data_IF_237896697554
#
_entry.id   IF_237896697554
#
_cell.length_a   1.000
_cell.length_b   1.000
_cell.length_c   1.000
_cell.angle_alpha   90.00
_cell.angle_beta   90.00
_cell.angle_gamma   90.00
#
_symmetry.space_group_name_H-M   'P 1'
#
loop_
_entity.id
_entity.type
_entity.pdbx_description
1 polymer ?
#
# COMPACT_ATOMS: atom_id res chain seq x y z
N UNK A 1 -9.79 11.87 -23.33
CA UNK A 1 -8.59 12.17 -22.08
C UNK A 1 -7.50 13.25 -23.12
N UNK A 2 -6.54 13.90 -22.56
CA UNK A 2 -5.59 14.34 -23.44
C UNK A 2 -4.22 13.06 -22.40
N UNK A 3 -3.78 12.33 -22.84
CA UNK A 3 -2.54 11.98 -22.52
C UNK A 3 -1.29 12.91 -22.46
N UNK A 4 -1.14 13.09 -21.25
CA UNK A 4 0.23 13.87 -20.99
C UNK A 4 1.12 13.11 -21.13
N UNK A 5 2.25 13.73 -22.18
CA UNK A 5 3.62 12.84 -22.31
C UNK A 5 4.29 13.44 -21.07
N UNK A 6 4.30 11.93 -20.55
CA UNK A 6 5.06 12.11 -19.34
C UNK A 6 6.02 11.19 -19.54
N UNK A 7 7.01 10.95 -18.76
CA UNK A 7 8.44 9.48 -18.59
C UNK A 7 7.59 8.81 -18.61
N UNK A 8 7.85 7.50 -19.21
CA UNK A 8 7.44 6.14 -19.09
C UNK A 8 7.77 5.37 -17.85
N UNK A 9 6.88 4.98 -17.47
CA UNK A 9 7.23 4.73 -15.79
C UNK A 9 8.03 3.64 -15.37
N UNK A 10 8.89 3.64 -14.45
CA UNK A 10 10.05 2.81 -14.46
C UNK A 10 9.50 1.62 -13.96
N UNK A 11 9.82 0.56 -14.54
CA UNK A 11 9.22 -1.04 -14.60
C UNK A 11 9.47 -2.01 -13.25
N UNK A 12 9.04 -2.60 -12.88
CA UNK A 12 9.35 -3.67 -12.03
C UNK A 12 10.63 -4.58 -12.86
N UNK A 13 11.70 -5.02 -11.89
CA UNK A 13 12.84 -5.29 -12.13
C UNK A 13 12.77 -6.93 -12.69
N UNK A 14 13.13 -7.27 -14.33
CA UNK A 14 12.27 -7.94 -14.93
C UNK A 14 13.83 -9.53 -14.09
N UNK A 15 12.87 -10.68 -13.79
CA UNK A 15 13.44 -11.97 -13.91
C UNK A 15 14.42 -12.24 -14.80
N UNK A 16 14.24 -11.74 -15.77
CA UNK A 16 15.37 -11.97 -16.44
C UNK A 16 16.96 -11.71 -16.53
N UNK A 17 16.67 -10.58 -15.79
CA UNK A 17 18.22 -9.30 -15.69
C UNK A 17 18.23 -9.81 -14.15
N UNK A 18 17.23 -10.02 -13.03
CA UNK A 18 17.82 -10.70 -12.28
C UNK A 18 17.19 -11.61 -11.63
N UNK A 19 17.81 -12.76 -11.14
CA UNK A 19 16.93 -13.47 -10.26
C UNK A 19 16.04 -13.14 -9.15
N UNK A 20 14.42 -13.77 -9.82
CA UNK A 20 13.75 -13.43 -8.52
C UNK A 20 13.80 -14.36 -6.97
N UNK A 21 14.79 -14.52 -6.76
CA UNK A 21 15.37 -14.73 -5.14
C UNK A 21 16.27 -13.80 -5.12
N UNK A 22 17.04 -12.54 -5.37
CA UNK A 22 18.04 -11.89 -5.33
C UNK A 22 17.23 -10.41 -5.61
N UNK A 23 17.85 -9.41 -5.43
CA UNK A 23 17.86 -8.23 -5.68
C UNK A 23 16.67 -7.47 -4.16
N UNK A 24 16.24 -5.89 -4.40
CA UNK A 24 15.38 -5.74 -3.43
C UNK A 24 13.85 -6.38 -3.16
N UNK A 25 13.73 -6.22 -2.21
CA UNK A 25 12.55 -6.99 -1.83
C UNK A 25 11.35 -6.25 -1.13
N UNK A 26 10.67 -5.13 -2.83
CA UNK A 26 9.85 -4.62 -3.06
C UNK A 26 8.72 -5.42 -3.45
N UNK A 27 7.36 -4.59 -3.03
CA UNK A 27 6.73 -5.23 -3.66
C UNK A 27 6.65 -5.35 -5.54
N UNK A 28 6.37 -6.61 -5.53
CA UNK A 28 6.38 -7.04 -7.36
C UNK A 28 7.48 -6.79 -7.88
N UNK A 29 8.92 -6.45 -7.00
CA UNK A 29 10.30 -5.88 -7.52
C UNK A 29 10.09 -3.95 -8.50
N UNK A 30 8.87 -3.50 -7.49
CA UNK A 30 8.80 -2.19 -8.40
C UNK A 30 9.84 -1.22 -7.80
N UNK A 31 10.45 -0.34 -8.12
CA UNK A 31 11.42 0.39 -7.95
C UNK A 31 10.66 1.11 -6.16
N UNK A 32 11.66 1.63 -5.53
CA UNK A 32 11.26 2.27 -4.36
C UNK A 32 11.26 3.85 -4.46
N UNK A 33 10.02 4.22 -3.27
CA UNK A 33 9.66 5.67 -3.89
C UNK A 33 10.73 6.58 -4.20
N UNK A 34 11.65 6.29 -3.19
CA UNK A 34 12.84 7.31 -3.45
C UNK A 34 13.32 7.11 -4.76
N UNK A 35 13.81 6.46 -5.89
CA UNK A 35 14.22 5.93 -6.95
C UNK A 35 13.06 6.49 -8.06
N UNK A 36 12.15 7.21 -7.32
CA UNK A 36 11.04 8.15 -9.04
C UNK A 36 10.98 9.45 -8.25
N UNK A 37 10.63 9.90 -9.80
CA UNK A 37 10.53 11.56 -9.67
C UNK A 37 9.36 12.25 -9.09
N UNK A 38 8.38 11.20 -9.77
CA UNK A 38 6.54 11.23 -9.33
C UNK A 38 6.12 9.62 -9.29
N UNK A 39 5.51 9.51 -8.30
CA UNK A 39 4.44 8.59 -7.87
C UNK A 39 3.09 8.78 -8.37
N UNK A 40 2.61 8.04 -8.85
CA UNK A 40 0.94 7.81 -9.08
C UNK A 40 -0.06 6.88 -7.75
N UNK A 41 0.81 6.07 -7.64
CA UNK A 41 0.23 5.06 -6.65
C UNK A 41 1.62 4.66 -5.87
N UNK A 42 1.38 4.44 -4.10
CA UNK A 42 2.55 3.83 -3.53
C UNK A 42 1.85 2.85 -2.83
N UNK A 43 2.77 1.63 -2.91
CA UNK A 43 2.47 0.52 -2.51
C UNK A 43 3.49 1.02 -0.71
N UNK A 44 2.41 0.59 0.24
CA UNK A 44 3.10 0.75 1.95
C UNK A 44 2.62 0.33 2.34
N UNK A 45 3.32 -0.80 3.35
CA UNK A 45 3.21 -1.52 4.47
C UNK A 45 2.61 -1.08 6.18
N UNK A 46 1.89 -1.64 6.46
CA UNK A 46 1.91 -1.10 8.20
C UNK A 46 1.36 -2.00 8.61
N UNK A 47 2.99 -2.90 9.29
CA UNK A 47 3.00 -3.80 10.07
C UNK A 47 2.33 -3.92 11.52
N UNK A 48 1.34 -4.03 11.73
CA UNK A 48 0.72 -3.17 13.38
C UNK A 48 -0.41 -4.63 13.30
N UNK A 49 -0.26 -5.10 14.67
CA UNK A 49 -1.24 -6.03 14.80
C UNK A 49 -1.37 -6.52 16.57
N UNK A 50 -1.55 -5.50 16.92
CA UNK A 50 -1.82 -5.02 18.79
C UNK A 50 -2.79 -4.85 18.93
N UNK A 51 -3.86 -4.76 18.08
CA UNK A 51 -5.24 -4.82 18.36
C UNK A 51 -6.00 -6.55 17.52
N UNK A 52 -5.16 -7.25 17.93
CA UNK A 52 -5.71 -8.70 17.67
C UNK A 52 -6.15 -9.08 18.60
N UNK A 53 -7.39 -9.88 18.68
CA UNK A 53 -8.23 -10.36 19.77
C UNK A 53 -7.91 -11.81 20.19
N UNK A 54 -7.03 -12.68 19.02
CA UNK A 54 -6.75 -14.08 19.25
C UNK A 54 -5.39 -14.04 19.14
N UNK A 55 -4.83 -13.88 17.98
CA UNK A 55 -3.31 -14.09 17.70
C UNK A 55 -2.44 -13.38 17.18
N UNK A 56 -1.78 -12.93 17.55
CA UNK A 56 -0.76 -11.60 16.68
C UNK A 56 -0.08 -12.55 15.55
N UNK A 57 0.53 -11.54 14.63
CA UNK A 57 1.03 -12.09 13.62
C UNK A 57 0.58 -11.77 11.96
N UNK A 58 -0.42 -10.84 12.41
CA UNK A 58 -0.76 -9.90 11.03
C UNK A 58 0.57 -8.97 10.19
N UNK A 59 1.25 -8.63 11.75
CA UNK A 59 2.49 -7.38 11.52
C UNK A 59 3.11 -7.88 10.61
N UNK A 60 3.43 -9.36 9.93
CA UNK A 60 4.58 -10.20 9.13
C UNK A 60 3.45 -9.82 7.93
N UNK A 61 2.23 -9.20 7.50
CA UNK A 61 1.68 -9.68 6.41
C UNK A 61 2.17 -8.88 5.57
N UNK A 62 2.87 -7.48 5.83
CA UNK A 62 3.27 -6.38 4.20
C UNK A 62 4.48 -7.51 3.63
N UNK A 63 5.04 -8.00 4.79
CA UNK A 63 6.97 -8.61 4.37
C UNK A 63 6.28 -9.98 3.79
N UNK A 64 4.97 -10.77 4.03
CA UNK A 64 5.17 -11.88 3.36
C UNK A 64 4.20 -11.49 2.22
N UNK A 65 3.54 -10.37 2.00
CA UNK A 65 2.99 -10.06 0.47
C UNK A 65 4.23 -9.78 -0.04
N UNK A 66 5.17 -8.85 0.03
CA UNK A 66 6.13 -8.66 -0.79
C UNK A 66 6.75 -9.63 -1.12
N UNK A 67 7.57 -11.11 -0.16
CA UNK A 67 7.83 -11.86 -0.81
C UNK A 67 7.25 -12.84 -1.65
N UNK A 68 6.02 -13.21 -1.47
CA UNK A 68 5.39 -13.63 -2.59
C UNK A 68 4.63 -12.79 -3.93
N UNK A 69 4.38 -11.44 -3.83
CA UNK A 69 4.50 -11.17 -5.17
C UNK A 69 6.17 -10.54 -6.01
N UNK A 70 7.40 -11.39 -5.66
CA UNK A 70 8.64 -11.60 -6.60
C UNK A 70 8.35 -12.91 -7.37
N UNK A 71 7.37 -13.22 -7.57
CA UNK A 71 6.54 -14.48 -7.88
C UNK A 71 5.64 -14.43 -9.69
N UNK A 72 5.59 -13.10 -9.17
CA UNK A 72 4.54 -12.68 -10.43
C UNK A 72 5.49 -12.53 -12.21
N UNK A 73 5.13 -13.11 -12.83
CA UNK A 73 5.31 -13.38 -14.09
C UNK A 73 5.24 -12.48 -15.29
N UNK A 74 3.95 -11.59 -14.97
CA UNK A 74 3.57 -10.69 -15.99
C UNK A 74 2.67 -9.99 -14.87
N UNK A 75 2.97 -8.10 -16.17
CA UNK A 75 2.32 -7.31 -15.07
C UNK A 75 1.05 -6.90 -15.45
N UNK A 76 0.55 -7.78 -16.82
CA UNK A 76 -0.58 -7.82 -17.51
C UNK A 76 -1.54 -8.75 -16.75
N UNK A 77 -2.95 -7.94 -16.67
CA UNK A 77 -4.41 -8.15 -16.22
C UNK A 77 -5.23 -9.16 -17.05
N UNK A 78 -5.52 -9.93 -17.50
CA UNK A 78 -5.76 -10.35 -18.35
C UNK A 78 -7.58 -10.45 -18.67
N UNK A 79 -8.23 -10.30 -17.44
CA UNK A 79 -10.01 -9.96 -17.56
C UNK A 79 -9.97 -8.57 -17.40
N UNK A 80 -8.98 -7.47 -17.07
CA UNK A 80 -9.60 -6.02 -17.32
C UNK A 80 -8.27 -4.65 -18.49
N UNK A 81 -7.76 -6.64 -18.97
CA UNK A 81 -6.75 -5.95 -20.17
C UNK A 81 -5.96 -4.56 -19.84
N UNK A 82 -5.32 -4.74 -18.95
CA UNK A 82 -4.78 -3.70 -18.21
C UNK A 82 -3.21 -4.16 -17.67
N UNK A 83 -2.25 -3.00 -17.76
CA UNK A 83 -1.19 -3.35 -18.03
C UNK A 83 -0.70 -2.32 -16.40
N UNK A 84 -0.91 -2.26 -14.96
CA UNK A 84 -1.02 -1.02 -14.34
C UNK A 84 0.47 -0.50 -14.22
N UNK A 85 1.84 -1.07 -14.66
CA UNK A 85 2.83 -0.60 -13.95
C UNK A 85 3.01 -0.08 -15.45
N UNK A 86 2.69 -0.06 -16.74
CA UNK A 86 2.69 0.64 -17.86
C UNK A 86 2.10 2.17 -17.69
N UNK A 87 1.16 2.42 -17.15
CA UNK A 87 -0.13 3.09 -17.29
C UNK A 87 -0.06 4.27 -16.18
N UNK A 88 0.57 3.22 -15.20
CA UNK A 88 0.76 4.38 -13.72
C UNK A 88 2.13 4.07 -13.52
N UNK A 89 2.95 5.33 -12.64
CA UNK A 89 4.02 5.11 -11.84
C UNK A 89 3.76 4.85 -10.54
N UNK A 90 3.77 3.48 -10.05
CA UNK A 90 3.65 2.49 -9.31
C UNK A 90 5.16 2.32 -8.35
N UNK A 91 5.06 2.73 -7.30
CA UNK A 91 6.26 2.60 -6.33
C UNK A 91 6.51 1.75 -4.84
N UNK A 92 7.16 1.32 -4.30
CA UNK A 92 7.33 1.10 -3.20
C UNK A 92 8.10 2.09 -1.65
N UNK A 93 7.03 2.42 -1.19
CA UNK A 93 7.05 3.17 -0.15
C UNK A 93 7.88 2.80 1.25
N UNK A 94 8.12 1.28 1.41
CA UNK A 94 8.49 0.78 2.52
C UNK A 94 7.09 0.73 3.31
N UNK A 95 7.81 0.83 4.84
CA UNK A 95 6.65 0.29 5.64
C UNK A 95 6.70 1.83 6.77
N UNK A 96 5.83 1.63 7.42
CA UNK A 96 5.28 2.92 8.26
C UNK A 96 5.43 2.05 9.45
N UNK A 97 6.26 2.63 10.22
CA UNK A 97 6.72 2.22 11.82
C UNK A 97 5.98 3.13 12.47
N UNK A 98 5.85 2.48 13.40
CA UNK A 98 4.60 2.57 14.66
C UNK A 98 5.10 2.10 16.22
N UNK A 99 4.87 2.69 17.19
CA UNK A 99 4.92 1.78 18.44
C UNK A 99 3.73 0.56 18.74
N UNK A 100 4.87 -0.41 19.00
CA UNK A 100 3.82 -1.41 19.01
C UNK A 100 3.59 -1.94 20.11
N UNK A 101 3.64 -1.06 21.50
CA UNK A 101 3.12 -1.19 22.49
C UNK A 101 1.53 -0.24 23.68
N UNK A 102 1.67 0.99 22.39
CA UNK A 102 0.82 1.65 22.43
C UNK A 102 -0.21 1.92 21.12
N UNK A 103 -1.54 1.43 21.56
CA UNK A 103 -2.47 1.52 20.42
C UNK A 103 -2.91 3.20 19.71
N UNK A 104 -3.19 3.87 20.76
CA UNK A 104 -3.31 5.44 20.80
C UNK A 104 -2.29 6.30 19.78
N UNK A 105 -1.08 5.79 20.57
CA UNK A 105 0.21 6.46 19.98
C UNK A 105 0.60 5.90 18.07
N UNK A 106 0.01 4.52 18.13
CA UNK A 106 0.67 4.02 16.31
C UNK A 106 -0.81 4.58 16.06
N UNK A 107 -1.53 4.95 16.66
CA UNK A 107 -3.00 5.15 15.10
C UNK A 107 -2.31 6.52 14.62
N UNK A 108 -1.76 7.25 15.90
CA UNK A 108 -1.20 9.07 15.50
C UNK A 108 -0.90 8.73 14.92
N UNK A 109 0.81 7.92 14.94
CA UNK A 109 2.07 7.79 14.11
C UNK A 109 1.44 7.49 12.65
N UNK A 110 0.72 6.09 12.61
CA UNK A 110 0.46 5.68 11.22
C UNK A 110 -0.37 6.46 10.40
N UNK A 111 -1.65 7.60 10.88
CA UNK A 111 -1.90 8.60 10.61
C UNK A 111 -1.57 10.01 9.86
N UNK A 112 -0.35 10.26 10.80
CA UNK A 112 0.56 11.36 10.41
C UNK A 112 1.00 10.72 9.11
N UNK A 113 1.89 9.73 9.32
CA UNK A 113 3.28 8.79 8.01
C UNK A 113 2.27 8.75 6.45
N UNK A 114 1.14 8.39 6.82
CA UNK A 114 0.29 8.15 5.91
C UNK A 114 -0.31 9.57 4.66
N UNK A 115 -0.55 10.72 5.79
CA UNK A 115 -1.19 11.93 5.72
C UNK A 115 0.56 12.69 5.08
N UNK A 116 1.80 11.89 5.55
CA UNK A 116 2.90 12.77 5.03
C UNK A 116 3.05 12.11 3.85
N UNK A 117 2.71 11.07 3.12
CA UNK A 117 2.95 9.98 1.92
C UNK A 117 1.85 10.74 1.04
N UNK A 118 0.63 10.23 1.80
CA UNK A 118 -0.35 10.86 0.41
C UNK A 118 -0.33 12.42 -0.38
N UNK A 119 0.56 13.43 0.71
CA UNK A 119 0.57 14.67 0.22
C UNK A 119 1.76 15.19 -0.58
N UNK A 120 2.65 13.80 -1.49
CA UNK A 120 3.52 13.18 -2.30
C UNK A 120 2.92 12.36 -3.76
N UNK A 121 2.44 11.90 -3.90
CA UNK A 121 1.59 10.61 -4.02
C UNK A 121 0.32 11.07 -4.65
N UNK A 122 0.30 10.50 -5.50
CA UNK A 122 -1.81 10.52 -6.10
C UNK A 122 -2.59 9.53 -5.46
N UNK A 123 -2.17 8.51 -4.88
CA UNK A 123 -3.08 7.09 -3.74
C UNK A 123 -2.19 6.33 -3.23
N UNK A 124 -2.79 5.89 -2.33
CA UNK A 124 -1.82 4.52 -1.60
C UNK A 124 -2.57 3.36 -1.93
N UNK A 125 -2.12 1.97 -1.65
CA UNK A 125 -2.35 0.63 -1.54
C UNK A 125 -1.83 0.24 -0.38
N UNK A 126 -2.44 0.13 0.66
CA UNK A 126 -1.64 -0.71 1.89
C UNK A 126 -1.81 -1.65 2.01
N UNK A 127 -0.55 -2.48 2.41
CA UNK A 127 -0.75 -3.55 2.71
C UNK A 127 0.04 -3.75 4.52
N UNK A 128 -1.40 -4.65 5.37
CA UNK A 128 -1.59 -4.36 6.65
C UNK A 128 -1.08 -5.87 7.18
N UNK A 129 -1.07 -5.80 8.66
CA UNK A 129 -1.30 -5.48 9.56
C UNK A 129 -3.05 -6.23 9.83
N UNK A 130 -3.43 -5.78 11.23
CA UNK A 130 -4.87 -5.93 11.09
C UNK A 130 -5.88 -5.17 11.39
N UNK A 131 -7.03 -5.01 10.99
CA UNK A 131 -7.98 -4.20 10.81
C UNK A 131 -8.24 -2.82 11.67
N UNK A 132 -6.91 -2.71 13.11
CA UNK A 132 -7.14 -1.47 13.65
C UNK A 132 -6.10 0.08 12.39
N UNK A 133 -5.28 -0.96 11.01
CA UNK A 133 -4.84 0.29 10.79
C UNK A 133 -5.55 1.09 9.89
N UNK A 134 -6.70 0.45 9.44
CA UNK A 134 -7.82 0.89 8.69
C UNK A 134 -8.33 2.48 8.95
N UNK A 135 -8.26 2.55 10.72
CA UNK A 135 -8.90 4.06 10.96
C UNK A 135 -8.09 5.02 10.78
N UNK A 136 -6.46 4.87 11.24
CA UNK A 136 -5.53 6.51 10.31
C UNK A 136 -5.20 6.58 9.21
N UNK A 137 -5.49 5.25 8.49
CA UNK A 137 -5.58 5.40 6.87
C UNK A 137 -6.02 6.22 6.22
N UNK A 138 -8.09 5.80 6.74
CA UNK A 138 -9.31 6.64 6.69
C UNK A 138 -9.01 8.18 6.98
N UNK A 139 -8.68 8.31 8.05
CA UNK A 139 -8.21 9.65 8.50
C UNK A 139 -7.21 10.22 7.63
N UNK A 140 -6.42 9.97 7.30
CA UNK A 140 -5.25 10.75 6.79
C UNK A 140 -6.33 10.82 4.96
N UNK A 141 -6.51 9.62 4.38
CA UNK A 141 -7.43 10.17 3.66
C UNK A 141 -8.71 11.43 3.12
N UNK A 142 -9.45 11.19 4.38
CA UNK A 142 -10.58 12.02 4.82
C UNK A 142 -9.31 13.33 4.70
N UNK A 143 -8.77 13.68 4.90
CA UNK A 143 -7.63 14.81 5.29
C UNK A 143 -7.33 15.28 4.11
N UNK A 144 -7.25 14.66 3.37
CA UNK A 144 -6.73 14.92 1.62
C UNK A 144 -7.69 15.48 0.84
N UNK A 145 -8.74 14.84 1.20
CA UNK A 145 -10.35 15.08 0.30
C UNK A 145 -11.15 16.15 0.63
N UNK A 146 -10.94 16.57 2.09
CA UNK A 146 -11.43 17.50 2.62
C UNK A 146 -12.82 17.47 3.12
N UNK A 147 -13.37 16.38 3.34
CA UNK A 147 -15.07 16.03 3.37
C UNK A 147 -15.05 14.41 3.00
N UNK A 148 -16.27 14.11 3.27
CA UNK A 148 -16.36 12.41 3.75
C UNK A 148 -16.12 11.59 2.55
N UNK A 149 -15.88 10.60 2.55
CA UNK A 149 -15.02 9.15 1.92
C UNK A 149 -15.93 8.35 2.16
N UNK A 150 -16.67 7.61 0.72
CA UNK A 150 -17.04 6.34 0.89
C UNK A 150 -15.95 5.27 1.01
N UNK A 151 -16.63 3.87 2.19
CA UNK A 151 -16.12 3.03 2.42
C UNK A 151 -16.58 1.92 1.64
N UNK A 152 -16.22 1.11 1.21
CA UNK A 152 -16.47 -0.60 0.50
C UNK A 152 -15.98 -2.01 1.36
N UNK A 153 -16.22 -2.08 2.05
CA UNK A 153 -15.52 -3.93 2.11
C UNK A 153 -16.09 -4.79 1.59
N UNK A 154 -15.47 -5.66 1.64
CA UNK A 154 -14.86 -7.11 0.85
C UNK A 154 -15.10 -8.34 1.84
N UNK A 155 -15.15 -8.90 2.31
CA UNK A 155 -15.32 -10.03 3.40
C UNK A 155 -15.36 -9.73 5.13
N UNK A 156 -15.53 -8.43 4.80
CA UNK A 156 -16.17 -7.86 6.65
C UNK A 156 -17.60 -8.72 6.96
N UNK A 157 -17.66 -9.81 7.32
CA UNK A 157 -18.90 -10.77 8.12
C UNK A 157 -19.34 -9.34 8.81
N UNK A 158 -20.47 -8.61 8.29
CA UNK A 158 -21.11 -7.91 9.49
C UNK A 158 -22.86 -8.08 9.54
N UNK A 159 -22.59 -8.43 10.82
CA UNK A 159 -23.91 -7.56 11.33
C UNK A 159 -23.57 -6.28 12.31
N UNK A 160 -22.53 -5.36 11.63
CA UNK A 160 -22.79 -4.40 12.01
C UNK A 160 -22.46 -3.36 11.13
N UNK A 161 -23.51 -2.30 11.31
CA UNK A 161 -24.01 -1.57 10.19
C UNK A 161 -24.18 -0.74 11.93
N UNK A 162 -23.54 0.12 12.67
CA UNK A 162 -23.66 1.06 13.60
C UNK A 162 -23.34 2.15 12.03
N UNK A 163 -24.80 3.13 12.61
CA UNK A 163 -24.37 4.12 11.94
C UNK A 163 -23.77 5.08 13.16
N UNK A 164 -22.90 5.86 12.70
CA UNK A 164 -22.02 6.73 13.24
C UNK A 164 -22.94 8.13 12.85
#
# INVERSE_FOLDING_TARGET
>A
MSKKKGKTPIQPVSGTKVPRFAGASTFARLPELKDVESCDVAIVGVPFDAGTSYRPGARFGPQSIRQASRHLRTNYHPAYDAEPFLEQQVADAGDITCNPFNINESVEQIQKAATDLLAKVGGIISMGGDHTIALPLLRAVNKKNNGPIAVSYTHLTLPTIYSV
#
